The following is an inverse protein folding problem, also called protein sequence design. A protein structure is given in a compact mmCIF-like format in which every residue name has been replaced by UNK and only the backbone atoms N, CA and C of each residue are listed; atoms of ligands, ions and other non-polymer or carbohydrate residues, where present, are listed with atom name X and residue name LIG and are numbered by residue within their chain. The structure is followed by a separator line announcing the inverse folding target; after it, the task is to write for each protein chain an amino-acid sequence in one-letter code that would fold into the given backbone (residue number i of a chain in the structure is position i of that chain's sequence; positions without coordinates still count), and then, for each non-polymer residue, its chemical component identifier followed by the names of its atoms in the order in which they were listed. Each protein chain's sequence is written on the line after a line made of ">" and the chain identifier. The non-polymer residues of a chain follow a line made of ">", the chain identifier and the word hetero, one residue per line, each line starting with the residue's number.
data_IF_253773887276
#
_entry.id   IF_253773887276
#
_cell.length_a   1.000
_cell.length_b   1.000
_cell.length_c   1.000
_cell.angle_alpha   90.00
_cell.angle_beta   90.00
_cell.angle_gamma   90.00
#
_symmetry.space_group_name_H-M   'P 1'
#
loop_
_entity.id
_entity.type
_entity.pdbx_description
1 polymer ?
#
# COMPACT_ATOMS: atom_id res chain seq x y z
N UNK A 1 15.76 -6.02 17.69
CA UNK A 1 15.33 -4.45 16.77
C UNK A 1 16.99 -4.42 16.32
N UNK A 2 16.76 -4.17 14.99
CA UNK A 2 18.11 -4.43 14.05
C UNK A 2 18.29 -3.23 14.08
N UNK A 3 19.77 -2.59 14.11
CA UNK A 3 20.48 -1.48 14.43
C UNK A 3 19.66 -0.08 12.82
N UNK A 4 19.05 -0.80 12.24
CA UNK A 4 18.28 -0.04 10.92
C UNK A 4 17.07 0.90 11.56
N UNK A 5 16.67 -0.25 12.31
CA UNK A 5 15.57 0.52 12.72
C UNK A 5 15.38 1.40 13.87
N UNK A 6 17.13 1.43 14.92
CA UNK A 6 16.84 2.81 15.54
C UNK A 6 17.57 3.80 15.22
N UNK A 7 17.74 3.78 13.97
CA UNK A 7 17.99 5.35 13.05
C UNK A 7 16.97 5.75 12.75
N UNK A 8 16.35 7.09 13.05
CA UNK A 8 15.71 8.66 12.76
C UNK A 8 14.30 8.61 13.06
N UNK A 9 13.98 9.08 14.16
CA UNK A 9 13.03 10.21 14.14
C UNK A 9 13.64 11.18 13.73
N UNK A 10 12.42 12.19 12.84
CA UNK A 10 12.96 13.09 12.60
C UNK A 10 12.42 14.49 13.44
N UNK A 11 13.31 15.20 14.03
CA UNK A 11 12.94 16.86 15.10
C UNK A 11 11.94 16.64 14.64
N UNK A 12 11.15 16.76 15.86
CA UNK A 12 9.52 18.44 15.52
C UNK A 12 9.91 19.42 15.10
N UNK A 13 9.11 20.00 14.43
CA UNK A 13 9.09 21.87 13.60
C UNK A 13 9.17 21.87 14.96
N UNK A 14 9.77 23.52 14.98
CA UNK A 14 9.49 24.17 16.42
C UNK A 14 8.61 25.60 16.17
N UNK A 15 7.83 25.54 14.96
CA UNK A 15 6.41 26.18 14.77
C UNK A 15 5.93 25.60 13.38
N UNK A 16 4.85 25.61 13.13
CA UNK A 16 4.08 25.27 12.10
C UNK A 16 4.73 25.21 10.67
N UNK A 17 4.62 24.52 9.82
CA UNK A 17 5.42 24.55 8.58
C UNK A 17 4.76 23.68 7.75
N UNK A 18 4.27 24.59 6.25
CA UNK A 18 3.36 23.92 5.60
C UNK A 18 4.94 23.70 4.54
N UNK A 19 4.62 22.58 3.68
CA UNK A 19 5.48 21.71 2.89
C UNK A 19 4.17 21.63 1.44
N UNK A 20 5.28 22.30 0.39
CA UNK A 20 4.70 21.53 -0.79
C UNK A 20 4.37 23.23 -1.52
N UNK A 21 3.18 23.22 -1.99
CA UNK A 21 2.69 24.18 -3.41
C UNK A 21 1.26 24.48 -3.20
N UNK A 22 0.41 25.23 -3.87
CA UNK A 22 -0.96 25.52 -3.74
C UNK A 22 -1.96 24.55 -3.92
N UNK A 23 -1.48 23.97 -4.64
CA UNK A 23 -2.24 22.28 -5.15
C UNK A 23 -2.07 21.12 -4.32
N UNK A 24 -1.15 21.12 -3.84
CA UNK A 24 -0.32 19.72 -3.24
C UNK A 24 0.37 20.36 -1.64
N UNK A 25 0.11 20.22 -0.93
CA UNK A 25 0.54 20.64 0.39
C UNK A 25 0.06 19.84 1.80
N UNK A 26 0.62 19.91 2.76
CA UNK A 26 0.45 19.55 3.88
C UNK A 26 1.41 20.10 5.16
N UNK A 27 0.45 19.95 6.56
CA UNK A 27 0.95 21.14 7.43
C UNK A 27 1.71 20.17 8.54
N UNK A 28 2.91 20.21 8.88
CA UNK A 28 3.10 19.53 10.21
C UNK A 28 3.59 21.13 11.56
N UNK A 29 2.96 20.42 12.96
CA UNK A 29 2.80 21.25 13.85
C UNK A 29 4.00 20.64 14.91
N UNK A 30 4.24 21.73 15.79
CA UNK A 30 5.23 21.26 16.91
C UNK A 30 5.19 19.97 18.39
N UNK A 31 3.45 20.00 17.73
CA UNK A 31 2.87 18.69 18.48
C UNK A 31 3.21 17.22 17.72
N UNK A 32 3.74 17.10 17.17
CA UNK A 32 3.92 16.06 16.08
C UNK A 32 2.88 15.41 15.17
N UNK A 33 1.63 16.41 14.87
CA UNK A 33 0.73 16.24 14.04
C UNK A 33 1.40 16.93 12.49
N UNK A 34 0.72 15.43 12.04
CA UNK A 34 1.34 16.10 10.34
C UNK A 34 -0.18 16.02 9.60
N UNK A 35 -0.81 17.35 9.22
CA UNK A 35 -1.84 17.41 8.41
C UNK A 35 -1.82 17.11 6.77
N UNK A 36 -2.29 15.52 6.77
CA UNK A 36 -2.43 15.07 5.18
C UNK A 36 -3.71 15.69 4.91
N UNK A 37 -4.79 16.32 5.52
CA UNK A 37 -6.33 16.45 4.78
C UNK A 37 -5.91 17.32 3.70
N UNK A 38 -4.94 18.42 3.88
CA UNK A 38 -4.82 19.68 2.47
C UNK A 38 -5.79 20.32 2.47
N UNK A 39 -6.96 20.27 4.19
CA UNK A 39 -7.81 21.27 4.34
C UNK A 39 -7.75 22.83 4.45
N UNK A 40 -6.49 23.16 5.27
CA UNK A 40 -5.88 24.48 5.40
C UNK A 40 -4.74 24.76 5.09
N UNK A 41 -4.39 25.87 4.02
CA UNK A 41 -2.77 26.40 4.04
C UNK A 41 -2.43 27.18 5.62
N UNK A 42 -1.40 27.24 5.58
CA UNK A 42 -1.10 28.26 6.69
C UNK A 42 -0.74 29.43 6.65
N UNK A 43 -1.85 30.57 7.11
CA UNK A 43 -1.80 31.76 6.93
C UNK A 43 -0.58 32.46 6.59
N UNK A 44 -0.08 33.73 6.51
CA UNK A 44 1.28 34.58 6.41
C UNK A 44 0.87 34.89 7.94
N UNK A 45 0.64 34.65 9.05
CA UNK A 45 0.82 35.14 10.46
C UNK A 45 1.18 34.01 11.25
N UNK A 46 0.92 32.37 10.32
CA UNK A 46 1.68 31.76 10.78
C UNK A 46 0.47 31.23 12.51
N UNK A 47 -0.67 30.61 12.10
CA UNK A 47 -1.19 30.09 13.35
C UNK A 47 -0.41 29.21 14.19
N UNK A 48 -0.69 28.68 15.82
CA UNK A 48 0.29 28.16 15.97
C UNK A 48 -0.24 26.70 16.43
N UNK A 49 -1.59 27.14 16.27
CA UNK A 49 -2.15 25.52 16.65
C UNK A 49 -2.98 25.00 15.35
N UNK A 50 -2.84 23.72 15.21
CA UNK A 50 -3.89 23.50 14.11
C UNK A 50 -5.46 23.50 14.61
N UNK A 51 -6.19 23.50 13.31
CA UNK A 51 -7.42 23.56 12.99
C UNK A 51 -8.09 22.51 14.33
N UNK A 52 -9.48 22.70 14.43
CA UNK A 52 -10.26 21.83 15.23
C UNK A 52 -10.26 20.06 13.61
N UNK A 53 -10.19 19.38 14.65
CA UNK A 53 -10.73 18.23 14.08
C UNK A 53 -12.18 17.85 13.11
N UNK A 54 -11.78 17.67 11.49
CA UNK A 54 -13.10 17.93 11.23
C UNK A 54 -13.71 16.90 11.13
N UNK A 55 -15.45 16.24 10.68
CA UNK A 55 -15.61 15.22 10.60
C UNK A 55 -15.81 15.33 8.69
N UNK A 56 -15.33 14.20 8.35
CA UNK A 56 -14.98 13.00 8.74
C UNK A 56 -13.69 12.45 9.06
N UNK A 57 -12.45 13.14 8.90
CA UNK A 57 -11.41 12.91 9.55
C UNK A 57 -11.02 11.83 11.01
N UNK A 58 -9.76 11.77 10.40
CA UNK A 58 -9.53 10.96 11.79
C UNK A 58 -7.82 11.07 11.97
N UNK A 59 -7.56 10.56 13.51
CA UNK A 59 -5.88 11.10 13.47
C UNK A 59 -5.46 9.39 13.98
N UNK A 60 -4.14 9.30 13.14
CA UNK A 60 -3.45 8.08 13.03
C UNK A 60 -2.14 8.14 13.38
N UNK A 61 -1.66 7.46 15.05
CA UNK A 61 -0.45 7.37 15.61
C UNK A 61 0.78 6.83 14.31
N UNK A 62 1.79 7.13 13.71
CA UNK A 62 2.55 6.65 13.19
C UNK A 62 3.99 6.69 13.94
N UNK A 63 4.97 5.56 13.33
CA UNK A 63 6.64 5.83 13.83
C UNK A 63 6.67 7.27 14.35
N UNK A 64 8.17 7.60 15.07
CA UNK A 64 8.68 8.61 15.21
C UNK A 64 7.75 9.79 16.14
N UNK A 65 7.11 9.58 16.89
CA UNK A 65 6.28 10.19 17.93
C UNK A 65 5.30 10.97 16.95
N UNK A 66 5.08 10.80 15.66
CA UNK A 66 3.96 11.59 14.93
C UNK A 66 2.37 11.02 14.70
N UNK A 67 1.70 11.77 14.96
CA UNK A 67 0.28 11.64 14.30
C UNK A 67 -0.33 12.50 12.97
N UNK A 68 -0.59 11.26 12.11
CA UNK A 68 -1.12 11.95 10.88
C UNK A 68 -2.80 12.22 10.97
N UNK A 69 -3.35 13.24 10.71
CA UNK A 69 -4.49 14.11 9.84
C UNK A 69 -4.66 13.11 8.55
N UNK A 70 -5.91 12.52 8.52
CA UNK A 70 -5.92 12.12 7.58
C UNK A 70 -7.84 12.73 6.67
N UNK A 71 -7.74 12.42 5.96
CA UNK A 71 -9.18 12.70 5.17
C UNK A 71 -9.66 11.40 3.90
N UNK A 72 -10.28 10.77 4.87
CA UNK A 72 -11.21 9.49 4.46
C UNK A 72 -11.34 9.67 2.81
N UNK A 73 -11.69 10.50 2.32
CA UNK A 73 -12.25 10.71 1.16
C UNK A 73 -11.12 10.84 -0.03
N UNK A 74 -9.93 11.16 0.59
CA UNK A 74 -8.97 11.30 -0.42
C UNK A 74 -7.92 9.97 -0.13
N UNK A 75 -8.71 9.20 0.54
CA UNK A 75 -7.39 8.19 1.33
C UNK A 75 -7.71 6.89 0.43
N UNK A 76 -6.35 5.82 0.12
CA UNK A 76 -6.72 4.69 -0.43
C UNK A 76 -5.65 3.77 0.78
N UNK A 77 -6.71 2.92 0.59
CA UNK A 77 -5.45 1.16 1.45
C UNK A 77 -5.25 0.19 0.11
N UNK A 78 -4.05 0.46 -0.40
CA UNK A 78 -3.36 -0.55 -1.20
C UNK A 78 -2.70 -1.54 -0.77
N UNK A 79 -3.50 -2.43 -1.38
CA UNK A 79 -2.98 -4.20 -1.10
C UNK A 79 -2.18 -4.85 -2.19
N UNK A 80 -1.40 -5.12 -2.11
CA UNK A 80 -0.66 -5.79 -3.16
C UNK A 80 -0.04 -7.09 -3.42
N UNK A 81 -0.77 -7.92 -4.36
CA UNK A 81 -0.48 -8.91 -4.08
C UNK A 81 -0.41 -9.94 -3.51
N UNK A 82 -1.61 -10.15 -2.78
CA UNK A 82 -2.27 -11.19 -1.44
C UNK A 82 -2.29 -12.69 -2.49
N UNK A 83 -2.09 -12.92 -3.41
CA UNK A 83 -2.80 -13.92 -4.09
C UNK A 83 -2.47 -15.50 -3.78
N UNK A 84 -2.96 -16.28 -4.48
CA UNK A 84 -2.63 -17.44 -4.10
C UNK A 84 -1.48 -18.09 -4.64
N UNK A 85 -1.21 -17.37 -5.89
CA UNK A 85 0.12 -17.89 -6.42
C UNK A 85 0.81 -17.58 -5.67
N UNK A 86 1.19 -16.24 -4.58
CA UNK A 86 2.44 -16.15 -3.61
C UNK A 86 2.60 -16.70 -2.29
N UNK A 87 1.40 -16.78 -1.65
CA UNK A 87 1.01 -17.43 0.01
C UNK A 87 0.44 -18.80 -0.44
N UNK A 88 0.03 -19.25 -1.05
CA UNK A 88 -0.88 -20.64 -1.10
C UNK A 88 0.73 -21.57 -0.67
N UNK A 89 0.71 -22.44 0.04
CA UNK A 89 1.98 -23.53 0.84
C UNK A 89 1.99 -24.76 -0.63
N UNK A 90 1.12 -24.78 -1.86
CA UNK A 90 1.12 -26.09 -2.72
C UNK A 90 2.00 -24.66 -3.70
N UNK A 91 2.32 -23.46 -3.61
CA UNK A 91 2.72 -22.61 -5.01
C UNK A 91 4.53 -22.28 -4.25
N UNK A 92 4.29 -21.45 -3.21
CA UNK A 92 5.39 -21.08 -2.48
C UNK A 92 5.30 -21.38 -1.29
N UNK A 93 6.82 -21.41 -0.40
CA UNK A 93 6.87 -21.41 1.08
C UNK A 93 6.80 -19.60 1.37
N UNK A 94 5.75 -19.34 1.65
CA UNK A 94 6.11 -17.77 1.97
C UNK A 94 5.40 -17.61 3.89
N UNK A 95 6.14 -18.16 4.97
CA UNK A 95 5.39 -18.05 6.01
C UNK A 95 5.43 -16.26 6.82
N UNK A 96 6.44 -15.59 5.92
CA UNK A 96 6.33 -14.50 6.56
C UNK A 96 4.76 -13.66 5.85
N UNK A 97 4.66 -13.70 4.79
CA UNK A 97 3.46 -13.38 3.83
C UNK A 97 1.96 -14.09 4.56
N UNK A 98 2.17 -15.48 5.25
CA UNK A 98 0.83 -15.96 5.29
C UNK A 98 0.74 -14.86 6.67
N UNK A 99 1.49 -14.72 7.70
CA UNK A 99 1.70 -14.32 9.07
C UNK A 99 0.93 -12.36 8.91
N UNK A 100 1.01 -12.11 7.30
CA UNK A 100 0.46 -10.49 7.25
C UNK A 100 -1.32 -10.88 6.91
N UNK A 101 -1.55 -11.63 6.85
CA UNK A 101 -2.91 -12.20 7.02
C UNK A 101 -3.95 -11.59 7.66
N UNK A 102 -3.70 -12.07 9.15
CA UNK A 102 -4.73 -11.58 10.29
C UNK A 102 -4.75 -9.93 10.33
N UNK A 103 -2.96 -9.17 10.03
CA UNK A 103 -3.14 -7.77 10.14
C UNK A 103 -3.79 -7.52 9.22
N UNK A 104 -3.98 -7.71 7.80
CA UNK A 104 -4.80 -7.41 7.30
C UNK A 104 -6.08 -7.28 7.24
N UNK A 105 -6.65 -8.54 8.08
CA UNK A 105 -8.37 -8.81 8.43
C UNK A 105 -8.30 -8.47 9.66
N UNK A 106 -7.41 -7.35 10.20
CA UNK A 106 -8.09 -6.41 11.22
C UNK A 106 -7.90 -4.65 10.43
N UNK A 107 -7.10 -4.45 10.22
CA UNK A 107 -6.83 -2.98 9.09
C UNK A 107 -7.81 -2.71 7.81
N UNK A 108 -8.35 -3.97 7.72
CA UNK A 108 -9.24 -3.45 6.48
C UNK A 108 -10.24 -3.15 6.82
N UNK A 109 -11.35 -3.48 7.66
CA UNK A 109 -12.21 -3.41 8.08
C UNK A 109 -12.22 -2.38 8.77
N UNK A 110 -11.46 -1.41 9.34
CA UNK A 110 -11.10 -0.25 10.75
C UNK A 110 -11.27 0.50 9.72
N UNK A 111 -10.20 0.70 8.42
CA UNK A 111 -10.08 2.00 7.35
C UNK A 111 -11.16 2.03 6.81
N UNK A 112 -11.86 0.67 6.44
CA UNK A 112 -12.88 0.53 5.37
C UNK A 112 -14.24 1.52 6.21
N UNK A 113 -14.54 0.77 7.56
CA UNK A 113 -14.88 1.79 8.10
C UNK A 113 -15.39 3.40 8.02
N UNK A 114 -14.34 4.11 8.27
CA UNK A 114 -13.76 5.77 8.30
C UNK A 114 -14.12 6.27 7.12
N UNK A 115 -14.56 5.11 6.16
CA UNK A 115 -14.75 5.28 4.25
C UNK A 115 -13.27 5.42 4.06
N UNK A 116 -12.31 5.22 4.21
CA UNK A 116 -11.18 4.88 3.32
C UNK A 116 -11.49 3.74 2.03
N UNK A 117 -10.45 4.11 0.84
CA UNK A 117 -10.75 3.69 -0.35
C UNK A 117 -10.51 1.82 -0.12
N UNK A 118 -10.86 0.71 0.15
CA UNK A 118 -9.88 -0.35 -0.14
C UNK A 118 -9.94 -0.73 -1.97
N UNK A 119 -8.51 -0.98 -2.10
CA UNK A 119 -7.86 -0.95 -3.31
C UNK A 119 -7.28 -2.42 -3.20
N UNK A 120 -7.27 -3.76 -4.05
CA UNK A 120 -7.08 -5.04 -4.19
C UNK A 120 -5.84 -4.84 -5.24
N UNK A 121 -5.01 -4.49 -5.31
CA UNK A 121 -4.26 -4.56 -6.77
C UNK A 121 -2.92 -5.62 -6.59
N UNK A 122 -3.24 -6.45 -7.41
CA UNK A 122 -3.20 -7.77 -7.99
C UNK A 122 -2.86 -8.19 -9.32
N UNK A 123 -1.70 -9.19 -9.78
CA UNK A 123 -1.47 -9.38 -11.20
C UNK A 123 -2.28 -10.22 -11.33
N UNK A 124 -3.08 -9.56 -12.27
CA UNK A 124 -4.39 -10.35 -13.43
C UNK A 124 -4.09 -9.96 -14.91
N UNK A 125 -3.22 -11.10 -15.61
CA UNK A 125 -2.78 -10.77 -16.46
C UNK A 125 -3.99 -11.19 -18.17
N UNK A 126 -3.92 -10.37 -19.06
CA UNK A 126 -4.81 -10.78 -20.18
C UNK A 126 -3.80 -11.18 -21.42
N UNK A 127 -4.48 -12.15 -22.65
CA UNK A 127 -3.81 -12.56 -23.97
C UNK A 127 -2.85 -11.25 -24.58
N UNK A 128 -3.64 -9.72 -24.53
CA UNK A 128 -2.79 -8.89 -24.99
C UNK A 128 -1.79 -8.41 -24.00
N UNK A 129 -1.91 -8.50 -23.15
CA UNK A 129 -0.57 -8.08 -21.97
C UNK A 129 0.44 -8.81 -22.08
N UNK A 130 -0.14 -10.35 -22.56
CA UNK A 130 1.44 -11.53 -22.54
C UNK A 130 2.24 -11.32 -23.68
N UNK A 131 1.81 -10.15 -24.37
CA UNK A 131 2.59 -9.95 -25.64
C UNK A 131 3.24 -8.94 -25.57
N UNK A 132 3.67 -7.87 -24.25
CA UNK A 132 3.50 -6.97 -24.06
C UNK A 132 4.64 -6.92 -22.92
N UNK A 133 4.87 -7.95 -22.42
CA UNK A 133 5.57 -8.30 -20.96
C UNK A 133 7.22 -8.12 -21.33
N UNK A 134 7.71 -7.44 -20.93
CA UNK A 134 8.90 -7.15 -21.52
C UNK A 134 10.11 -8.67 -20.50
N UNK A 135 11.16 -8.59 -21.79
CA UNK A 135 11.81 -9.51 -21.32
C UNK A 135 12.31 -10.44 -19.80
N UNK A 136 12.89 -9.24 -19.18
CA UNK A 136 13.28 -9.22 -17.51
C UNK A 136 12.48 -10.21 -16.52
N UNK A 137 11.11 -9.34 -17.30
CA UNK A 137 9.66 -10.38 -16.38
C UNK A 137 9.81 -11.62 -16.61
N UNK A 138 9.08 -11.70 -17.85
CA UNK A 138 9.32 -13.19 -18.55
C UNK A 138 10.33 -14.19 -17.78
N UNK A 139 11.51 -13.43 -18.18
CA UNK A 139 12.63 -14.40 -16.98
C UNK A 139 12.45 -14.65 -16.18
N UNK A 140 12.02 -13.66 -15.07
CA UNK A 140 12.05 -13.92 -13.38
C UNK A 140 10.79 -14.64 -13.46
N UNK A 141 10.28 -14.55 -14.46
CA UNK A 141 8.53 -15.55 -13.48
C UNK A 141 8.77 -16.97 -14.15
N UNK A 142 9.43 -17.17 -15.31
CA UNK A 142 10.13 -18.62 -16.00
C UNK A 142 10.18 -19.78 -15.23
N UNK A 143 11.22 -18.99 -13.65
CA UNK A 143 12.45 -19.44 -13.12
C UNK A 143 11.25 -21.02 -12.66
N UNK A 144 11.74 -22.10 -11.91
CA UNK A 144 11.78 -23.14 -11.33
C UNK A 144 11.09 -24.18 -12.23
N UNK A 145 11.24 -24.33 -13.72
CA UNK A 145 10.44 -24.96 -14.39
C UNK A 145 9.06 -25.35 -14.69
N UNK A 146 8.00 -24.88 -14.11
CA UNK A 146 6.46 -24.49 -14.33
C UNK A 146 6.31 -23.52 -15.15
N UNK A 147 7.20 -22.92 -16.58
CA UNK A 147 6.35 -22.08 -16.84
C UNK A 147 6.30 -21.26 -16.55
N UNK A 148 6.09 -19.92 -17.66
CA UNK A 148 6.09 -18.18 -17.39
C UNK A 148 4.74 -18.03 -17.27
N UNK A 149 4.28 -16.64 -17.51
CA UNK A 149 3.18 -15.87 -17.66
C UNK A 149 2.18 -16.26 -18.13
N UNK A 150 0.91 -17.06 -18.10
CA UNK A 150 -0.21 -17.79 -18.96
C UNK A 150 0.43 -19.10 -19.18
N UNK A 151 1.41 -19.98 -18.88
CA UNK A 151 1.10 -21.22 -18.55
C UNK A 151 0.27 -21.53 -18.20
N UNK A 152 -0.24 -23.25 -18.45
CA UNK A 152 -0.62 -23.86 -17.41
C UNK A 152 -0.41 -24.38 -16.08
N UNK A 153 -0.72 -24.29 -14.74
CA UNK A 153 -0.03 -24.72 -13.55
C UNK A 153 -1.19 -26.17 -13.48
N UNK A 154 -0.40 -26.61 -12.79
CA UNK A 154 -0.48 -28.38 -12.73
C UNK A 154 -1.80 -28.23 -11.19
N UNK A 155 -2.18 -29.41 -10.98
CA UNK A 155 -3.39 -29.38 -9.76
C UNK A 155 -4.86 -28.25 -10.36
N UNK A 156 -4.93 -28.17 -11.14
CA UNK A 156 -5.74 -27.22 -11.65
C UNK A 156 -6.09 -25.67 -10.78
N UNK A 157 -5.07 -25.11 -11.11
CA UNK A 157 -4.76 -24.17 -10.34
C UNK A 157 -4.50 -22.84 -11.36
N UNK A 158 -4.74 -23.33 -13.17
CA UNK A 158 -5.45 -22.29 -14.23
C UNK A 158 -3.97 -21.48 -14.52
N UNK A 159 -4.62 -20.83 -15.50
CA UNK A 159 -2.73 -20.47 -16.18
C UNK A 159 -2.27 -19.12 -15.42
N UNK A 160 -1.19 -19.39 -15.37
CA UNK A 160 -0.48 -18.57 -14.28
C UNK A 160 -0.72 -17.36 -14.53
N UNK A 161 -0.83 -16.52 -13.39
CA UNK A 161 -1.60 -14.77 -13.31
C UNK A 161 -2.36 -14.08 -14.36
N UNK A 162 -2.91 -15.17 -14.48
CA UNK A 162 -4.20 -14.85 -15.93
C UNK A 162 -4.99 -14.86 -15.07
N UNK A 163 -5.69 -13.84 -15.47
CA UNK A 163 -7.53 -13.01 -14.92
C UNK A 163 -8.39 -14.80 -14.60
N UNK A 164 -9.00 -14.63 -13.69
CA UNK A 164 -10.16 -15.37 -13.38
C UNK A 164 -9.58 -16.53 -12.86
N UNK A 165 -7.81 -17.23 -12.79
CA UNK A 165 -7.23 -18.18 -12.68
C UNK A 165 -7.63 -18.10 -11.08
N UNK A 166 -7.34 -19.24 -10.72
CA UNK A 166 -7.14 -19.70 -9.28
C UNK A 166 -6.04 -19.26 -8.42
N UNK A 167 -4.91 -19.39 -8.77
CA UNK A 167 -3.75 -19.13 -8.44
C UNK A 167 -3.77 -17.65 -8.72
N UNK A 168 -4.49 -16.81 -9.02
CA UNK A 168 -4.63 -15.24 -9.27
C UNK A 168 -5.80 -15.06 -8.44
N UNK A 169 -6.39 -15.41 -7.61
CA UNK A 169 -7.75 -15.18 -6.69
C UNK A 169 -6.72 -14.91 -5.42
N UNK A 170 -7.17 -13.94 -4.48
CA UNK A 170 -7.05 -13.59 -3.08
C UNK A 170 -6.61 -15.14 -2.39
N UNK A 171 -5.37 -14.67 -1.28
CA UNK A 171 -5.42 -16.13 -0.51
C UNK A 171 -6.78 -16.39 0.31
N UNK A 172 -6.56 -17.42 0.88
CA UNK A 172 -7.72 -18.09 1.86
C UNK A 172 -9.06 -16.94 1.77
N UNK A 173 -9.03 -16.58 3.71
CA UNK A 173 -9.79 -15.53 4.17
C UNK A 173 -9.73 -14.14 3.55
N UNK A 174 -8.93 -13.40 2.75
CA UNK A 174 -8.45 -12.15 2.43
C UNK A 174 -9.74 -12.32 1.19
N UNK A 175 -9.78 -13.64 0.55
CA UNK A 175 -11.10 -13.69 -0.61
C UNK A 175 -12.73 -12.79 -0.24
N UNK A 176 -12.64 -13.57 0.92
CA UNK A 176 -13.73 -13.47 1.38
C UNK A 176 -14.22 -11.83 1.77
N UNK A 177 -13.00 -11.63 2.43
CA UNK A 177 -13.00 -10.29 2.57
C UNK A 177 -13.02 -9.21 1.64
N UNK A 178 -12.47 -9.43 0.72
CA UNK A 178 -12.43 -8.51 -0.61
C UNK A 178 -13.82 -8.86 -1.18
N UNK A 179 -14.69 -10.00 -1.14
CA UNK A 179 -16.11 -10.35 -1.62
C UNK A 179 -16.94 -8.91 -0.86
N UNK A 180 -16.40 -9.19 0.32
CA UNK A 180 -17.54 -8.53 1.29
C UNK A 180 -17.77 -7.17 0.90
N UNK A 181 -16.61 -6.63 0.76
CA UNK A 181 -16.13 -5.26 0.45
C UNK A 181 -16.74 -4.71 -1.07
N UNK A 182 -16.66 -5.61 -2.32
CA UNK A 182 -16.84 -5.26 -3.15
C UNK A 182 -18.62 -5.35 -3.02
N UNK A 183 -19.65 -5.89 -2.06
CA UNK A 183 -20.80 -5.96 -2.29
C UNK A 183 -21.18 -4.69 -1.19
N UNK A 184 -20.37 -4.16 -0.79
CA UNK A 184 -20.70 -2.40 -0.66
C UNK A 184 -20.33 -2.09 -1.01
N UNK A 185 -19.70 -2.10 -2.35
CA UNK A 185 -19.07 -0.39 -2.93
C UNK A 185 -17.87 0.11 -2.68
N UNK A 186 -17.20 -0.92 -1.29
CA UNK A 186 -16.09 -0.22 -0.63
C UNK A 186 -14.82 -1.08 -1.07
N UNK A 187 -15.03 -1.75 -1.90
CA UNK A 187 -13.26 -2.61 -2.27
C UNK A 187 -13.20 -2.49 -3.75
N UNK A 188 -11.96 -2.12 -4.40
CA UNK A 188 -11.94 -2.44 -5.81
C UNK A 188 -10.67 -3.61 -6.12
N UNK A 189 -10.93 -4.22 -7.00
CA UNK A 189 -10.06 -4.71 -7.50
C UNK A 189 -9.13 -4.24 -8.20
N UNK A 190 -7.67 -4.19 -8.70
CA UNK A 190 -7.08 -3.47 -9.84
C UNK A 190 -6.23 -4.38 -10.27
N UNK A 191 -6.43 -4.56 -11.52
CA UNK A 191 -5.65 -5.48 -12.01
C UNK A 191 -4.31 -5.00 -12.49
N UNK A 192 -3.09 -5.07 -12.59
CA UNK A 192 -1.49 -4.39 -12.66
C UNK A 192 -1.27 -6.08 -13.73
N UNK A 193 0.15 -5.38 -14.73
CA UNK A 193 0.40 -6.42 -15.24
C UNK A 193 2.40 -6.23 -15.14
N UNK A 194 2.51 -5.53 -14.47
CA UNK A 194 4.11 -5.34 -13.96
C UNK A 194 4.26 -5.10 -12.53
N UNK A 195 5.87 -5.44 -11.92
CA UNK A 195 6.15 -5.28 -10.45
C UNK A 195 5.10 -4.56 -9.48
N UNK A 196 4.86 -3.04 -10.16
CA UNK A 196 4.37 -1.83 -9.42
C UNK A 196 3.22 -1.48 -9.98
N UNK A 197 2.15 -1.57 -9.37
CA UNK A 197 0.50 -1.09 -9.37
C UNK A 197 0.48 0.16 -10.23
N UNK A 198 1.75 1.21 -10.40
CA UNK A 198 1.41 2.46 -10.97
C UNK A 198 2.72 2.82 -11.85
N UNK A 199 3.24 1.77 -12.56
CA UNK A 199 4.47 1.88 -13.18
C UNK A 199 4.54 2.73 -14.06
N UNK A 200 3.62 2.90 -14.64
CA UNK A 200 3.29 4.18 -16.12
C UNK A 200 2.14 5.32 -15.52
N UNK A 201 1.85 5.83 -16.68
CA UNK A 201 0.65 6.54 -16.74
C UNK A 201 -0.26 6.49 -17.34
N UNK A 202 -1.52 5.60 -16.97
CA UNK A 202 -2.97 5.57 -17.48
C UNK A 202 -2.71 3.81 -17.01
N UNK A 203 -1.73 3.55 -16.06
CA UNK A 203 -2.20 1.98 -15.50
C UNK A 203 -3.68 2.10 -14.62
N UNK A 204 -4.19 1.18 -14.57
CA UNK A 204 -5.46 0.94 -14.12
C UNK A 204 -5.56 1.28 -12.58
N UNK A 205 -4.89 1.66 -11.81
CA UNK A 205 -4.24 2.08 -10.77
C UNK A 205 -4.40 3.98 -10.63
N UNK A 206 -3.42 3.99 -11.58
CA UNK A 206 -3.22 5.86 -11.98
C UNK A 206 -4.29 6.15 -12.32
N UNK A 207 -5.50 5.45 -12.86
CA UNK A 207 -6.84 6.08 -13.31
C UNK A 207 -7.54 6.35 -12.16
N UNK A 208 -7.73 5.22 -11.49
CA UNK A 208 -8.72 5.64 -10.29
C UNK A 208 -8.15 6.48 -9.27
N UNK A 209 -6.93 5.97 -8.96
CA UNK A 209 -6.70 7.29 -7.84
C UNK A 209 -6.78 8.97 -8.87
N UNK A 210 -6.42 9.24 -9.43
CA UNK A 210 -6.57 10.41 -10.38
C UNK A 210 -8.35 11.28 -10.77
N UNK A 211 -8.84 9.91 -10.52
CA UNK A 211 -10.26 9.74 -11.04
C UNK A 211 -11.05 9.91 -9.55
N UNK A 212 -10.78 9.65 -8.56
CA UNK A 212 -11.64 9.89 -7.08
C UNK A 212 -10.32 10.93 -6.97
N UNK A 213 -9.68 11.78 -6.91
CA UNK A 213 -8.99 12.76 -6.04
C UNK A 213 -8.06 12.29 -4.61
N UNK A 214 -7.61 10.66 -4.66
CA UNK A 214 -6.80 10.53 -3.85
C UNK A 214 -5.53 10.69 -3.74
N UNK A 215 -4.92 11.12 -2.83
CA UNK A 215 -3.52 11.78 -2.36
C UNK A 215 -2.99 11.09 -1.61
N UNK A 216 -3.70 10.48 -0.08
CA UNK A 216 -2.83 9.50 0.33
C UNK A 216 -3.30 7.90 0.29
N UNK A 217 -1.81 7.48 0.70
CA UNK A 217 -1.62 6.13 0.32
C UNK A 217 -0.91 5.02 1.56
N UNK A 218 -1.96 4.31 1.67
CA UNK A 218 -1.59 3.14 2.78
C UNK A 218 -1.64 1.91 2.13
N UNK A 219 0.11 1.13 2.42
CA UNK A 219 0.43 -0.01 1.55
C UNK A 219 0.62 -0.58 2.62
N UNK A 220 0.45 -2.18 1.56
CA UNK A 220 0.32 -3.80 2.18
C UNK A 220 0.56 -4.70 1.83
N UNK A 221 1.11 -5.75 1.78
CA UNK A 221 0.88 -7.03 1.00
C UNK A 221 2.48 -7.38 0.23
N UNK A 222 2.75 -8.24 -0.64
CA UNK A 222 3.76 -8.94 -0.98
C UNK A 222 4.42 -8.77 -2.39
N UNK A 223 5.60 -8.87 -2.24
CA UNK A 223 6.77 -9.03 -2.00
C UNK A 223 7.37 -7.46 -1.73
N UNK A 224 7.75 -7.36 -0.23
CA UNK A 224 8.25 -5.86 -0.04
C UNK A 224 8.86 -5.31 -0.41
N UNK A 225 10.26 -5.73 -0.79
CA UNK A 225 11.33 -5.31 -1.91
C UNK A 225 10.99 -5.27 -3.49
N UNK A 226 9.88 -5.56 -3.78
CA UNK A 226 9.23 -5.96 -5.63
C UNK A 226 8.43 -5.26 -5.80
N UNK A 227 7.12 -5.66 -5.66
CA UNK A 227 5.78 -5.22 -5.90
C UNK A 227 5.72 -3.91 -4.84
N UNK A 228 5.94 -4.38 -3.34
CA UNK A 228 5.41 -3.20 -3.12
C UNK A 228 6.36 -2.19 -2.66
N UNK A 229 7.56 -2.10 -2.52
CA UNK A 229 8.54 -0.83 -2.56
C UNK A 229 8.03 -0.39 -3.91
N UNK A 230 8.03 -1.14 -5.46
CA UNK A 230 8.22 -0.90 -6.69
C UNK A 230 7.19 0.05 -6.80
N UNK A 231 5.46 -0.14 -6.04
CA UNK A 231 4.73 0.36 -6.40
C UNK A 231 4.46 1.86 -5.03
N UNK A 232 5.47 1.85 -3.79
CA UNK A 232 5.40 2.45 -2.86
C UNK A 232 6.27 4.05 -3.96
N UNK A 233 7.50 3.78 -4.77
CA UNK A 233 8.48 4.29 -5.21
C UNK A 233 7.77 5.50 -6.00
N UNK A 234 7.16 4.66 -7.23
CA UNK A 234 6.10 5.23 -7.90
C UNK A 234 5.19 5.94 -7.35
N UNK A 235 4.67 5.61 -6.73
CA UNK A 235 3.48 6.57 -6.00
C UNK A 235 4.10 8.08 -5.14
N UNK A 236 5.39 7.49 -4.90
CA UNK A 236 6.03 8.73 -4.14
C UNK A 236 6.17 9.51 -4.79
N UNK A 237 6.81 9.36 -6.14
CA UNK A 237 7.79 10.48 -7.47
C UNK A 237 6.38 11.02 -7.73
N UNK A 238 5.43 10.69 -7.96
CA UNK A 238 4.17 10.93 -8.52
C UNK A 238 3.81 12.08 -7.22
N UNK A 239 3.91 12.47 -6.39
CA UNK A 239 3.54 13.00 -5.10
C UNK A 239 2.62 12.66 -3.94
N UNK A 240 2.38 11.22 -4.24
CA UNK A 240 1.63 10.77 -3.10
C UNK A 240 1.78 10.50 -1.60
N UNK A 241 0.88 11.19 -0.90
CA UNK A 241 1.51 10.69 0.50
C UNK A 241 1.81 9.05 1.13
N UNK A 242 2.38 8.58 1.15
CA UNK A 242 3.36 7.10 1.47
C UNK A 242 2.79 6.90 2.71
N UNK A 243 2.39 5.75 3.30
CA UNK A 243 2.03 5.11 4.91
C UNK A 243 1.85 3.85 4.57
N UNK A 244 3.51 3.44 5.09
CA UNK A 244 3.75 1.84 5.42
C UNK A 244 2.91 0.76 6.24
N UNK A 245 2.52 -0.06 6.39
CA UNK A 245 1.82 -1.09 7.50
C UNK A 245 2.46 -2.04 7.59
N UNK A 246 3.26 -1.93 8.14
CA UNK A 246 4.59 -2.78 8.79
C UNK A 246 4.66 -4.15 8.51
N UNK A 247 3.59 -4.44 9.58
CA UNK A 247 3.29 -6.07 9.81
C UNK A 247 2.26 -6.65 8.80
N UNK A 248 1.89 -5.78 8.00
CA UNK A 248 1.40 -6.21 6.48
C UNK A 248 2.07 -6.11 5.66
N UNK A 249 2.90 -5.77 5.34
CA UNK A 249 4.08 -6.48 4.07
C UNK A 249 5.12 -7.56 5.22
N UNK A 250 5.41 -8.41 3.87
CA UNK A 250 6.31 -8.94 3.92
C UNK A 250 7.02 -9.53 2.48
N UNK A 251 8.70 -10.35 2.76
CA UNK A 251 8.85 -10.56 1.21
C UNK A 251 9.97 -12.26 1.96
N UNK A 252 9.94 -12.76 0.72
CA UNK A 252 10.70 -14.16 0.84
C UNK A 252 11.93 -13.71 0.95
N UNK A 253 12.54 -12.54 0.73
CA UNK A 253 14.04 -11.75 0.37
C UNK A 253 14.81 -12.65 1.15
N UNK A 254 16.23 -12.22 1.35
CA UNK A 254 17.10 -12.93 2.57
C UNK A 254 16.95 -11.53 3.46
N UNK A 255 17.14 -11.92 4.44
CA UNK A 255 18.00 -10.34 5.94
C UNK A 255 18.01 -9.02 4.89
N UNK A 256 17.51 -8.19 5.45
CA UNK A 256 17.45 -6.67 4.75
C UNK A 256 16.62 -6.06 4.01
N UNK A 257 15.80 -7.26 2.97
CA UNK A 257 14.94 -6.95 2.42
C UNK A 257 13.82 -5.98 2.59
N UNK A 258 13.33 -6.59 3.88
CA UNK A 258 11.91 -5.98 4.51
C UNK A 258 12.57 -4.47 5.05
N UNK A 259 13.74 -4.65 6.15
CA UNK A 259 14.50 -3.86 6.66
C UNK A 259 14.87 -2.61 5.37
N UNK A 260 15.45 -2.89 4.47
CA UNK A 260 15.26 -2.08 3.42
C UNK A 260 14.17 -1.03 3.02
N UNK A 261 13.02 -1.15 2.86
CA UNK A 261 11.83 -1.02 2.87
C UNK A 261 11.11 0.14 3.64
N UNK A 262 11.18 -0.39 4.91
CA UNK A 262 10.71 0.40 6.00
C UNK A 262 11.55 1.11 6.14
N UNK A 263 12.59 0.92 6.97
CA UNK A 263 13.52 1.97 6.51
C UNK A 263 13.54 3.30 5.59
N UNK A 264 13.92 3.21 4.35
CA UNK A 264 13.54 3.80 3.31
C UNK A 264 12.05 4.54 3.45
N UNK A 265 11.02 3.93 3.53
CA UNK A 265 9.53 4.55 3.85
C UNK A 265 9.48 5.85 4.54
N UNK A 266 10.13 5.10 6.07
CA UNK A 266 9.77 6.00 7.57
C UNK A 266 10.79 7.65 7.30
N UNK A 267 11.82 6.97 6.44
CA UNK A 267 13.45 8.05 6.60
C UNK A 267 13.00 8.99 5.23
N UNK A 268 12.77 8.40 4.16
CA UNK A 268 12.64 9.53 2.67
C UNK A 268 11.04 9.95 2.33
N UNK A 269 10.11 8.52 2.16
CA UNK A 269 9.27 8.32 1.40
C UNK A 269 7.72 8.98 1.91
N UNK A 270 8.15 8.58 3.43
CA UNK A 270 6.45 8.88 4.07
C UNK A 270 6.66 8.63 5.64
N UNK A 271 5.42 7.07 6.04
CA UNK A 271 5.37 7.46 7.29
C UNK A 271 5.03 5.46 7.72
N UNK A 272 4.97 5.19 9.05
CA UNK A 272 5.18 3.90 9.21
C UNK A 272 3.80 3.64 10.06
N UNK A 273 2.93 2.98 10.14
CA UNK A 273 2.39 2.28 11.13
C UNK A 273 1.90 0.79 11.40
N UNK A 274 0.96 0.58 12.34
CA UNK A 274 0.78 -0.87 12.04
C UNK A 274 -0.78 -1.33 12.33
N UNK A 275 -1.35 -2.21 12.21
CA UNK A 275 -2.53 -2.85 11.83
C UNK A 275 -2.82 -2.37 12.95
N UNK A 276 -2.67 -2.69 14.44
CA UNK A 276 -2.88 -2.07 15.71
C UNK A 276 -3.26 -0.91 15.88
N UNK A 277 -2.55 0.21 15.68
CA UNK A 277 -2.95 1.64 15.70
C UNK A 277 -4.42 1.98 14.73
N UNK A 278 -4.17 1.43 13.33
CA UNK A 278 -4.82 1.06 12.22
C UNK A 278 -6.54 0.84 13.41
N UNK A 279 -6.62 -0.09 13.68
CA UNK A 279 -7.78 -1.05 13.88
C UNK A 279 -7.91 0.45 15.91
N UNK A 280 -7.31 0.73 16.38
CA UNK A 280 -7.41 1.55 17.36
C UNK A 280 -7.71 3.23 17.06
N UNK A 281 -7.47 3.77 15.64
CA UNK A 281 -8.32 4.87 15.21
C UNK A 281 -9.28 4.75 14.86
N UNK A 282 -10.33 3.94 15.32
CA UNK A 282 -11.57 3.44 14.57
C UNK A 282 -12.54 3.53 15.27
#
# INVERSE_FOLDING_TARGET
>A
MTLIMSLLSRPKVEAPIEFGNAESFWVEYPSGLVDLSRSHHLSASGEPSPPPLASPQFELEVDGDRTLRIDPAKTAFVIVDMQNFFLHPDMRQHPTGLACVDPLLSAVPALRSRGVQILWVNWGLTEHELTTIPPSLKRGFSKGGRGGFGSELPNGWGRLLMRGAANSALYGPLQDEYVKGEKQGTDVWIHKNRMSGIWGYQTALDLYLEQHGITTLFFAGVNADQCVLGTIVDAYYRGYDVIAVRDGIATTSPEGGLENVLYNTGNAYGFITDSKRIASSV
#
